data_IF_557782584891
#
_entry.id   IF_557782584891
#
_cell.length_a   1.000
_cell.length_b   1.000
_cell.length_c   1.000
_cell.angle_alpha   90.00
_cell.angle_beta   90.00
_cell.angle_gamma   90.00
#
_symmetry.space_group_name_H-M   'P 1'
#
loop_
_entity.id
_entity.type
_entity.pdbx_description
1 polymer ?
#
# COMPACT_ATOMS: atom_id res chain seq x y z
N UNK A 1 -2.80 35.99 -6.98
CA UNK A 1 -3.05 34.98 -7.14
C UNK A 1 -2.47 34.00 -6.74
N UNK A 2 -3.21 32.73 -5.67
CA UNK A 2 -2.68 31.47 -4.66
C UNK A 2 -1.95 30.12 -5.60
N UNK A 3 -0.55 30.50 -5.35
CA UNK A 3 0.27 29.00 -6.16
C UNK A 3 -0.77 28.01 -4.98
N UNK A 4 -1.44 27.12 -5.51
CA UNK A 4 -2.32 25.92 -5.40
C UNK A 4 -0.78 24.64 -5.40
N UNK A 5 -0.07 24.54 -4.29
CA UNK A 5 1.26 23.31 -4.36
C UNK A 5 0.45 22.30 -4.93
N UNK A 6 1.27 21.95 -5.87
CA UNK A 6 1.02 20.62 -6.22
C UNK A 6 1.49 19.85 -6.27
N UNK A 7 2.11 19.81 -4.83
CA UNK A 7 3.23 18.10 -4.69
C UNK A 7 3.18 18.99 -2.84
N UNK A 8 3.42 17.27 -2.16
CA UNK A 8 3.74 17.49 -0.71
C UNK A 8 4.86 16.77 -0.44
N UNK A 9 5.27 16.53 -0.01
CA UNK A 9 6.49 16.25 1.05
C UNK A 9 6.80 15.46 2.12
N UNK A 10 7.24 14.58 2.31
CA UNK A 10 7.56 13.44 3.42
C UNK A 10 8.59 13.00 3.74
N UNK A 11 9.25 12.85 4.69
CA UNK A 11 10.33 12.09 5.12
C UNK A 11 10.27 10.73 4.66
N UNK A 12 11.30 10.04 4.44
CA UNK A 12 10.86 8.38 4.64
C UNK A 12 10.79 7.88 6.22
N UNK A 13 10.28 6.86 6.71
CA UNK A 13 10.41 6.49 7.95
C UNK A 13 11.59 5.27 8.15
N UNK A 14 12.23 4.73 6.75
CA UNK A 14 13.16 3.94 6.55
C UNK A 14 14.70 5.03 7.00
N UNK A 15 14.83 5.30 5.29
CA UNK A 15 16.18 6.11 5.54
C UNK A 15 15.59 7.69 5.49
N UNK A 16 16.03 8.64 6.61
CA UNK A 16 15.56 9.82 6.61
C UNK A 16 16.45 11.34 6.16
N UNK A 17 16.77 10.76 5.33
CA UNK A 17 18.00 11.71 4.55
C UNK A 17 17.28 11.56 3.00
N UNK A 18 15.96 10.43 2.55
CA UNK A 18 15.08 10.07 1.71
C UNK A 18 14.20 10.93 1.72
N UNK A 19 13.35 11.98 0.85
CA UNK A 19 12.19 12.20 0.71
C UNK A 19 11.54 12.23 -0.67
N UNK A 20 10.12 11.61 0.23
CA UNK A 20 8.82 11.44 -0.92
C UNK A 20 7.85 12.63 -1.26
N UNK A 21 7.89 12.69 -2.86
CA UNK A 21 7.61 13.68 -3.26
C UNK A 21 6.08 12.83 -3.88
N UNK A 22 5.00 13.95 -3.59
CA UNK A 22 3.93 13.40 -3.47
C UNK A 22 2.79 14.39 -4.32
N UNK A 23 2.05 14.00 -5.63
CA UNK A 23 1.00 14.71 -6.12
C UNK A 23 -0.20 14.92 -5.44
N UNK A 24 -0.70 16.32 -5.42
CA UNK A 24 -1.75 16.63 -4.81
C UNK A 24 -2.88 16.18 -5.60
N UNK A 25 -4.14 15.29 -5.63
CA UNK A 25 -4.72 14.90 -6.54
C UNK A 25 -5.50 16.39 -6.93
N UNK A 26 -5.71 16.22 -8.48
CA UNK A 26 -6.11 16.82 -9.43
C UNK A 26 -5.69 18.44 -10.02
N UNK A 27 -4.13 18.13 -8.96
CA UNK A 27 -2.61 19.19 -9.73
C UNK A 27 -2.62 19.14 -11.05
N UNK A 28 -2.78 17.93 -11.57
CA UNK A 28 -2.42 17.70 -13.00
C UNK A 28 -3.08 16.35 -13.63
N UNK A 29 -4.16 16.69 -12.95
CA UNK A 29 -5.35 15.49 -14.15
C UNK A 29 -5.61 15.70 -15.33
N UNK A 30 -5.65 17.11 -15.45
CA UNK A 30 -6.23 16.94 -17.38
C UNK A 30 -4.98 16.92 -18.17
N UNK A 31 -3.33 16.93 -17.64
CA UNK A 31 -2.36 16.35 -18.73
C UNK A 31 -1.96 14.82 -18.57
N UNK A 32 -2.36 14.50 -17.54
CA UNK A 32 -1.74 12.58 -17.25
C UNK A 32 -3.02 11.68 -17.09
N UNK A 33 -4.05 11.43 -17.81
CA UNK A 33 -4.26 9.57 -17.30
C UNK A 33 -3.70 8.78 -18.03
N UNK A 34 -2.33 8.06 -17.00
CA UNK A 34 -1.26 7.09 -16.98
C UNK A 34 -2.10 6.05 -18.05
N UNK A 35 -1.45 5.28 -18.87
CA UNK A 35 -2.13 3.91 -19.36
C UNK A 35 -2.23 2.97 -18.66
N UNK A 36 -3.60 2.04 -18.58
CA UNK A 36 -3.82 1.54 -18.18
C UNK A 36 -3.12 0.29 -18.39
N UNK A 37 -2.97 -0.36 -17.00
CA UNK A 37 -1.44 -1.86 -16.92
C UNK A 37 -2.28 -3.01 -16.77
N UNK A 38 -2.01 -3.93 -17.31
CA UNK A 38 -2.10 -5.25 -16.90
C UNK A 38 -1.37 -5.85 -16.09
N UNK A 39 -1.97 -6.69 -14.88
CA UNK A 39 -1.36 -7.72 -14.35
C UNK A 39 -2.00 -8.58 -13.66
N UNK A 40 -1.44 -9.75 -13.59
CA UNK A 40 -1.52 -11.11 -13.18
C UNK A 40 -2.40 -11.18 -11.81
N UNK A 41 -1.77 -10.17 -10.77
CA UNK A 41 -2.08 -10.30 -9.63
C UNK A 41 -1.40 -8.67 -8.89
N UNK A 42 -1.76 -8.48 -7.85
CA UNK A 42 -1.10 -7.10 -7.46
C UNK A 42 -0.39 -7.79 -5.71
N UNK A 43 0.74 -7.82 -5.39
CA UNK A 43 1.18 -8.03 -4.51
C UNK A 43 2.09 -6.72 -3.93
N UNK A 44 1.30 -6.74 -2.44
CA UNK A 44 1.39 -5.41 -1.51
C UNK A 44 2.26 -6.30 -0.50
N UNK A 45 3.58 -5.04 -0.18
CA UNK A 45 4.65 -5.73 0.61
C UNK A 45 5.01 -4.16 1.75
N UNK A 46 4.84 -4.76 2.81
CA UNK A 46 5.66 -3.88 4.16
C UNK A 46 6.62 -4.59 4.41
N UNK A 47 6.97 -4.33 5.62
CA UNK A 47 8.49 -5.07 6.22
C UNK A 47 8.15 -5.53 7.26
N UNK A 48 6.80 -5.83 8.40
CA UNK A 48 6.38 -6.93 8.87
C UNK A 48 5.66 -7.52 8.36
N UNK A 49 4.86 -7.33 7.10
CA UNK A 49 3.23 -8.02 6.55
C UNK A 49 1.96 -8.40 8.21
N UNK A 50 2.32 -7.41 8.79
CA UNK A 50 1.37 -7.28 9.92
C UNK A 50 0.48 -6.43 10.21
N UNK A 51 0.14 -5.09 9.67
CA UNK A 51 -0.58 -4.32 9.26
C UNK A 51 -0.89 -3.71 7.94
N UNK A 52 -0.25 -3.18 7.37
CA UNK A 52 -0.67 -1.87 6.38
C UNK A 52 -0.42 -3.13 4.97
N UNK A 53 0.08 -3.88 4.87
CA UNK A 53 -0.08 -4.90 3.76
C UNK A 53 -1.05 -5.76 3.55
N UNK A 54 -1.29 -6.23 4.66
CA UNK A 54 -2.88 -6.90 4.58
C UNK A 54 -4.14 -6.06 4.32
N UNK A 55 -4.21 -4.57 5.07
CA UNK A 55 -5.11 -3.90 4.86
C UNK A 55 -4.93 -3.55 3.68
N UNK A 56 -4.25 -3.03 2.57
CA UNK A 56 -4.36 -2.71 1.25
C UNK A 56 -4.64 -3.88 0.25
N UNK A 57 -4.36 -5.14 0.73
CA UNK A 57 -4.59 -5.87 -0.17
C UNK A 57 -6.07 -6.28 0.42
N UNK A 58 -6.88 -6.25 1.32
CA UNK A 58 -8.16 -6.07 2.04
C UNK A 58 -9.40 -5.30 1.10
N UNK A 59 -8.46 -3.79 1.36
CA UNK A 59 -9.14 -2.87 0.25
C UNK A 59 -9.15 -3.48 -1.21
N UNK A 60 -7.87 -3.65 -1.92
CA UNK A 60 -7.49 -4.06 -3.23
C UNK A 60 -9.10 -4.97 -3.94
N UNK A 61 -9.05 -5.97 -2.49
CA UNK A 61 -10.32 -7.25 -3.04
C UNK A 61 -11.67 -6.76 -2.84
N UNK A 62 -12.05 -5.59 -2.32
CA UNK A 62 -13.16 -4.69 -2.50
C UNK A 62 -13.42 -4.33 -3.66
N UNK A 63 -12.45 -3.69 -3.91
CA UNK A 63 -12.04 -2.62 -5.40
C UNK A 63 -12.17 -2.86 -6.53
N UNK A 64 -11.51 -3.92 -6.86
CA UNK A 64 -10.92 -4.50 -7.78
C UNK A 64 -10.93 -6.30 -8.45
N UNK A 65 -11.26 -6.81 -9.13
CA UNK A 65 -11.63 -7.90 -9.74
C UNK A 65 -10.24 -8.91 -9.44
N UNK A 66 -8.96 -8.48 -9.57
CA UNK A 66 -7.28 -8.23 -10.06
C UNK A 66 -7.01 -9.18 -8.90
N UNK A 67 -6.72 -10.05 -8.34
CA UNK A 67 -6.58 -10.76 -7.39
C UNK A 67 -5.48 -10.08 -6.65
N UNK A 68 -5.28 -10.23 -5.62
CA UNK A 68 -4.47 -9.46 -4.49
C UNK A 68 -4.44 -10.63 -3.57
N UNK A 69 -2.52 -10.39 -3.04
CA UNK A 69 -2.00 -10.79 -1.62
C UNK A 69 -1.24 -10.06 -0.90
N UNK A 70 -0.45 -10.06 -0.03
CA UNK A 70 0.09 -9.37 0.93
C UNK A 70 1.65 -10.03 1.32
N UNK A 71 3.14 -9.83 1.86
CA UNK A 71 4.06 -10.11 1.99
C UNK A 71 4.51 -9.15 2.87
N UNK A 72 5.84 -9.60 3.64
CA UNK A 72 6.82 -8.82 4.25
C UNK A 72 8.29 -8.72 3.92
N UNK A 73 8.82 -8.22 3.88
CA UNK A 73 10.47 -8.18 3.62
C UNK A 73 11.47 -8.79 5.00
N UNK A 74 10.58 -8.44 6.32
CA UNK A 74 11.12 -9.32 7.61
C UNK A 74 9.65 -9.05 8.61
N UNK A 75 8.79 -10.36 8.27
CA UNK A 75 7.74 -10.87 8.33
C UNK A 75 7.59 -10.71 10.00
N UNK A 76 6.54 -9.97 10.61
CA UNK A 76 6.54 -10.21 12.09
C UNK A 76 5.68 -11.62 12.36
N UNK A 77 5.62 -12.29 13.40
CA UNK A 77 4.74 -13.43 14.27
C UNK A 77 3.87 -13.70 13.83
N UNK A 78 2.77 -11.96 13.77
CA UNK A 78 1.29 -12.76 14.03
C UNK A 78 0.68 -10.97 12.99
N UNK A 79 -0.67 -11.19 12.30
CA UNK A 79 -1.06 -9.97 11.91
C UNK A 79 -1.49 -9.18 13.53
N UNK A 80 -0.68 -7.88 13.52
CA UNK A 80 -1.29 -6.75 14.74
C UNK A 80 -3.13 -6.84 14.68
N UNK A 81 -3.30 -6.49 16.22
CA UNK A 81 -4.06 -6.51 16.91
C UNK A 81 -5.01 -5.55 16.61
N UNK A 82 -4.24 -4.36 16.71
CA UNK A 82 -5.16 -2.92 15.79
C UNK A 82 -5.79 -2.75 14.23
N UNK A 83 -4.74 -3.64 13.78
CA UNK A 83 -5.26 -3.95 12.08
C UNK A 83 -6.38 -4.39 11.99
N UNK A 84 -6.77 -5.55 12.79
CA UNK A 84 -7.66 -6.70 12.87
C UNK A 84 -8.28 -5.96 13.49
N UNK A 85 -8.47 -4.90 14.27
CA UNK A 85 -9.59 -3.79 14.78
C UNK A 85 -9.99 -3.20 13.94
N UNK A 86 -9.29 -2.50 13.12
CA UNK A 86 -9.27 -1.56 11.89
C UNK A 86 -10.41 -2.26 10.80
N UNK A 87 -10.04 -2.89 10.96
CA UNK A 87 -10.70 -3.83 9.25
C UNK A 87 -11.78 -4.50 10.02
N UNK A 88 -12.15 -4.84 11.28
CA UNK A 88 -13.75 -5.09 11.61
C UNK A 88 -14.15 -3.74 11.69
N UNK A 89 -13.83 -2.59 12.30
CA UNK A 89 -14.55 -1.23 12.02
C UNK A 89 -15.52 -1.02 10.82
N UNK A 90 -14.39 -1.21 9.87
CA UNK A 90 -14.42 -0.61 8.61
C UNK A 90 -14.94 -2.12 7.77
N UNK A 91 -15.16 -3.00 8.13
CA UNK A 91 -16.01 -4.07 7.62
C UNK A 91 -14.86 -4.62 6.58
N UNK A 92 -13.60 -4.61 6.51
CA UNK A 92 -13.01 -4.78 5.63
C UNK A 92 -13.21 -6.97 6.05
N UNK A 93 -12.79 -7.97 4.90
CA UNK A 93 -12.76 -9.02 5.16
C UNK A 93 -11.21 -9.00 5.06
N UNK A 94 -10.77 -9.50 6.45
CA UNK A 94 -8.95 -10.01 6.68
C UNK A 94 -9.25 -10.84 6.88
N UNK A 95 -8.35 -11.76 6.01
CA UNK A 95 -7.97 -13.54 6.05
C UNK A 95 -6.97 -13.80 7.01
N UNK A 96 -7.81 -15.03 8.01
CA UNK A 96 -6.39 -15.50 8.94
C UNK A 96 -5.02 -15.45 8.59
N UNK A 97 -4.21 -14.95 8.00
CA UNK A 97 -3.10 -15.54 7.37
C UNK A 97 -2.03 -15.15 7.93
N UNK A 98 -1.45 -15.80 8.47
CA UNK A 98 0.09 -15.40 9.33
C UNK A 98 1.09 -14.65 8.08
N UNK A 99 1.79 -13.56 8.76
CA UNK A 99 2.35 -12.98 7.94
C UNK A 99 3.99 -13.70 7.16
N UNK A 100 4.25 -13.43 5.79
CA UNK A 100 5.04 -14.33 4.90
C UNK A 100 5.94 -13.24 4.36
N UNK A 101 6.96 -13.89 3.97
CA UNK A 101 8.18 -13.25 3.50
C UNK A 101 8.22 -13.12 2.34
N UNK A 102 8.54 -12.20 1.69
CA UNK A 102 7.91 -11.75 -0.20
C UNK A 102 8.64 -13.14 -1.02
N UNK A 103 9.16 -13.56 -0.49
CA UNK A 103 10.41 -14.77 -1.63
C UNK A 103 9.41 -16.38 -1.48
N UNK A 104 8.55 -16.32 -0.97
CA UNK A 104 7.43 -17.82 -0.53
C UNK A 104 6.09 -16.84 -1.31
N UNK A 105 6.14 -15.70 -1.92
CA UNK A 105 4.40 -15.07 -1.83
C UNK A 105 4.54 -14.56 -3.21
N UNK A 106 5.62 -13.93 -3.71
CA UNK A 106 5.80 -13.37 -5.39
C UNK A 106 6.17 -14.26 -6.43
N UNK A 107 5.22 -13.92 -7.69
CA UNK A 107 5.52 -14.62 -8.96
C UNK A 107 5.84 -13.29 -9.88
N UNK A 108 6.29 -14.42 -10.63
CA UNK A 108 6.61 -13.33 -11.77
C UNK A 108 5.78 -12.06 -12.67
N UNK A 109 4.45 -12.73 -12.62
CA UNK A 109 3.26 -11.57 -13.08
C UNK A 109 2.77 -10.95 -11.80
N UNK A 110 3.28 -10.68 -11.17
CA UNK A 110 3.25 -9.81 -9.66
C UNK A 110 3.64 -7.81 -10.25
N UNK A 111 1.98 -7.20 -9.69
CA UNK A 111 2.24 -5.82 -9.86
C UNK A 111 2.74 -5.85 -8.12
N UNK A 112 3.87 -5.51 -8.25
CA UNK A 112 4.26 -5.35 -6.64
C UNK A 112 4.47 -3.81 -6.20
N UNK A 113 3.31 -3.89 -5.28
CA UNK A 113 3.17 -2.58 -4.56
C UNK A 113 3.61 -2.19 -2.93
N UNK A 114 4.63 -1.62 -3.10
CA UNK A 114 5.20 -1.00 -1.62
C UNK A 114 4.50 -0.25 -0.96
N UNK A 115 4.18 -0.25 0.29
CA UNK A 115 3.40 0.44 1.28
C UNK A 115 3.85 1.25 2.39
N UNK A 116 5.16 0.62 2.63
CA UNK A 116 6.12 1.73 3.44
C UNK A 116 7.26 1.83 2.82
N UNK A 117 7.98 2.88 3.54
CA UNK A 117 8.91 3.08 3.00
C UNK A 117 10.26 2.18 3.00
N UNK A 118 10.63 1.54 4.18
CA UNK A 118 11.77 0.81 4.29
C UNK A 118 11.74 -0.77 3.31
N UNK A 119 10.26 -1.23 3.01
CA UNK A 119 10.30 -2.64 1.80
C UNK A 119 10.49 -1.66 0.83
N UNK A 120 10.26 -0.32 0.53
CA UNK A 120 10.53 0.26 -1.02
C UNK A 120 12.07 0.47 -1.10
N UNK A 121 12.89 0.69 0.26
CA UNK A 121 14.18 0.94 0.10
C UNK A 121 15.06 -0.38 -0.63
N UNK A 122 14.38 -1.24 0.66
CA UNK A 122 15.35 -2.70 0.57
C UNK A 122 14.68 -3.51 -0.95
N UNK A 123 13.45 -2.77 -1.70
CA UNK A 123 13.44 -3.81 -2.82
C UNK A 123 13.90 -3.34 -3.83
N UNK A 124 14.03 -1.97 -3.80
CA UNK A 124 14.88 -0.58 -5.44
C UNK A 124 13.74 -1.27 -6.27
N UNK A 125 13.97 -1.39 -7.36
CA UNK A 125 13.63 -0.98 -8.69
C UNK A 125 12.30 -2.56 -9.04
N UNK A 126 12.36 -3.75 -7.86
CA UNK A 126 11.52 -4.38 -8.27
C UNK A 126 9.93 -4.38 -7.74
N UNK A 127 9.99 -3.05 -6.78
CA UNK A 127 8.79 -2.47 -6.62
C UNK A 127 8.59 -1.49 -7.35
N UNK A 128 7.06 -1.96 -8.59
CA UNK A 128 6.87 -0.70 -9.43
C UNK A 128 5.88 0.03 -9.06
N UNK A 129 5.66 0.49 -7.81
CA UNK A 129 4.79 1.45 -7.01
C UNK A 129 4.57 1.59 -6.01
N UNK A 130 5.29 2.41 -5.38
CA UNK A 130 5.03 2.95 -4.01
C UNK A 130 4.18 3.67 -3.43
N UNK A 131 3.78 3.73 -2.15
CA UNK A 131 2.99 4.21 -1.48
C UNK A 131 3.51 4.18 0.07
N UNK A 132 3.89 5.73 -0.06
CA UNK A 132 4.63 6.39 1.23
C UNK A 132 3.69 6.22 2.75
N UNK A 133 3.17 5.08 2.95
CA UNK A 133 2.21 5.41 4.13
C UNK A 133 2.43 5.07 5.48
N UNK A 134 2.67 5.86 6.48
CA UNK A 134 3.26 6.15 7.89
C UNK A 134 2.65 4.71 8.91
N UNK A 135 3.55 4.21 9.51
CA UNK A 135 3.25 3.10 10.73
C UNK A 135 2.40 2.94 11.80
N UNK A 136 1.23 2.62 11.57
CA UNK A 136 0.12 2.80 12.62
C UNK A 136 0.63 2.26 14.33
N UNK A 137 1.49 1.09 13.79
CA UNK A 137 1.47 0.20 15.05
C UNK A 137 2.66 0.91 16.17
N UNK A 138 3.56 1.39 15.83
CA UNK A 138 4.12 2.35 17.24
C UNK A 138 3.62 2.99 17.75
N UNK A 139 2.57 3.80 17.16
CA UNK A 139 1.21 4.45 17.90
C UNK A 139 0.11 3.59 18.97
N UNK A 140 0.13 3.19 18.10
CA UNK A 140 -1.02 1.77 18.62
C UNK A 140 -2.67 1.98 19.24
N UNK A 141 -2.97 3.30 18.34
CA UNK A 141 -3.79 3.47 18.55
C UNK A 141 -5.22 3.28 17.52
N UNK A 142 -6.79 3.58 17.95
CA UNK A 142 -7.23 3.24 16.92
C UNK A 142 -7.55 4.34 15.51
N UNK A 143 -7.20 5.55 15.86
CA UNK A 143 -7.17 6.78 14.73
C UNK A 143 -5.85 7.14 14.07
N UNK A 144 -4.73 5.91 14.65
CA UNK A 144 -3.28 5.64 13.76
C UNK A 144 -3.97 4.62 12.84
N UNK A 145 -3.93 3.94 12.72
CA UNK A 145 -4.87 2.42 12.08
C UNK A 145 -6.01 3.31 11.35
N UNK A 146 -6.83 3.90 11.41
CA UNK A 146 -8.10 4.17 10.72
C UNK A 146 -7.44 5.59 9.63
N UNK A 147 -6.29 5.92 10.12
CA UNK A 147 -5.47 7.31 9.37
C UNK A 147 -4.66 6.42 7.90
N UNK A 148 -3.89 5.56 8.30
CA UNK A 148 -3.37 4.81 7.49
C UNK A 148 -4.14 3.64 6.42
N UNK A 149 -5.68 3.45 7.38
CA UNK A 149 -6.61 2.91 6.37
C UNK A 149 -7.42 3.65 5.21
N UNK A 150 -7.42 4.61 5.80
CA UNK A 150 -7.93 6.02 4.94
C UNK A 150 -6.90 6.28 3.50
N UNK A 151 -5.57 6.27 4.30
CA UNK A 151 -4.44 6.92 3.27
C UNK A 151 -4.10 5.72 2.15
N UNK A 152 -4.15 4.54 2.70
CA UNK A 152 -4.57 3.25 1.59
C UNK A 152 -5.80 2.92 0.59
N UNK A 153 -7.16 3.28 1.21
CA UNK A 153 -8.44 3.58 0.69
C UNK A 153 -7.99 4.48 -0.28
N UNK A 154 -7.55 5.48 -0.63
CA UNK A 154 -7.21 6.64 -1.08
C UNK A 154 -6.88 6.30 -2.38
N UNK A 155 -5.90 5.59 -2.36
CA UNK A 155 -4.35 4.63 -3.20
C UNK A 155 -4.99 3.87 -3.93
N UNK A 156 -6.08 2.81 -3.42
CA UNK A 156 -6.58 2.07 -3.89
C UNK A 156 -7.27 2.19 -4.69
N UNK A 157 -8.68 3.09 -4.18
CA UNK A 157 -9.45 3.74 -5.74
C UNK A 157 -9.21 4.53 -6.54
N UNK A 158 -7.85 4.97 -6.62
CA UNK A 158 -7.18 5.14 -7.55
C UNK A 158 -6.42 4.59 -8.67
N UNK A 159 -5.56 3.68 -8.26
CA UNK A 159 -5.21 2.20 -8.66
C UNK A 159 -5.81 1.34 -9.15
N UNK A 160 -7.09 1.15 -8.71
CA UNK A 160 -7.79 0.08 -9.02
C UNK A 160 -8.49 -0.14 -10.48
N UNK A 161 -8.95 1.04 -10.89
CA UNK A 161 -9.90 0.92 -12.41
C UNK A 161 -8.70 1.92 -12.99
N UNK A 162 -7.16 1.53 -12.82
CA UNK A 162 -6.45 1.60 -13.77
C UNK A 162 -5.79 0.23 -14.19
N UNK A 163 -5.97 -0.52 -13.68
CA UNK A 163 -5.41 -2.22 -13.60
C UNK A 163 -6.40 -2.98 -14.19
N UNK A 164 -6.06 -3.79 -15.05
CA UNK A 164 -7.04 -4.62 -15.61
C UNK A 164 -6.15 -6.67 -16.00
N UNK A 165 -7.04 -6.80 -15.78
CA UNK A 165 -6.67 -8.76 -15.22
C UNK A 165 -5.46 -8.79 -17.03
N UNK A 166 -4.44 -9.54 -16.52
CA UNK A 166 -3.76 -10.20 -18.11
C UNK A 166 -4.82 -11.35 -18.40
N UNK A 167 -5.56 -11.31 -19.28
CA UNK A 167 -6.00 -12.84 -19.76
C UNK A 167 -4.86 -13.76 -20.16
#
# INVERSE_FOLDING_TARGET
MLFRSVITRRRSEGDRRRTYLRLIPGGLDPLTAPPARTAGRVLFVCTANSARSHLAAALWRRASSVPAVSAGTHPGPAIDPGAIAAARRHRLPLPRLRPRHISEVQDAGDLVVTVCDMAREELGHQAAVHWSVPDPVPAGDAASFDTALAELSDRVERLAPRLATTS
#
